data_IF_974242590434
#
_entry.id   IF_974242590434
#
_cell.length_a   1.000
_cell.length_b   1.000
_cell.length_c   1.000
_cell.angle_alpha   90.00
_cell.angle_beta   90.00
_cell.angle_gamma   90.00
#
_symmetry.space_group_name_H-M   'P 1'
#
loop_
_entity.id
_entity.type
_entity.pdbx_description
1 polymer ?
#
# COMPACT_ATOMS: atom_id res chain seq x y z
N UNK A 1 17.59 26.54 -11.12
CA UNK A 1 16.22 26.30 -9.74
C UNK A 1 16.48 26.12 -8.65
N UNK A 2 16.15 26.59 -7.79
CA UNK A 2 15.98 25.71 -6.39
C UNK A 2 14.91 25.62 -6.07
N UNK A 3 15.05 24.33 -5.33
CA UNK A 3 13.73 23.31 -5.49
C UNK A 3 13.66 22.74 -4.22
N UNK A 4 12.94 22.10 -3.22
CA UNK A 4 12.85 21.57 -1.76
C UNK A 4 12.23 20.59 -1.96
N UNK A 5 12.81 19.30 -1.47
CA UNK A 5 12.31 18.24 -0.88
C UNK A 5 11.41 18.03 0.82
N UNK A 6 10.81 17.38 0.46
CA UNK A 6 10.44 17.00 2.31
C UNK A 6 11.21 16.17 2.81
N UNK A 7 11.08 16.29 3.72
CA UNK A 7 11.55 14.49 4.73
C UNK A 7 10.96 13.33 3.81
N UNK A 8 11.89 12.40 3.78
CA UNK A 8 11.51 10.92 3.10
C UNK A 8 10.75 10.23 4.57
N UNK A 9 9.33 9.81 4.79
CA UNK A 9 8.63 9.40 5.54
C UNK A 9 8.03 7.95 4.95
N UNK A 10 8.08 6.98 5.53
CA UNK A 10 6.94 5.74 5.74
C UNK A 10 5.20 6.44 5.48
N UNK A 11 4.88 5.90 4.28
CA UNK A 11 3.34 5.94 4.31
C UNK A 11 2.68 4.74 4.16
N UNK A 12 2.99 3.38 4.21
CA UNK A 12 2.62 2.11 4.46
C UNK A 12 3.43 1.10 4.74
N UNK A 13 2.95 0.41 5.77
CA UNK A 13 4.26 -0.48 5.93
C UNK A 13 2.99 -1.78 6.41
N UNK A 14 3.25 -2.72 5.89
CA UNK A 14 2.64 -4.17 6.41
C UNK A 14 3.57 -5.45 6.69
N UNK A 15 3.40 -5.69 7.92
CA UNK A 15 4.67 -6.60 8.78
C UNK A 15 3.92 -7.81 9.08
N UNK A 16 4.25 -9.12 8.88
CA UNK A 16 3.62 -9.91 9.59
C UNK A 16 4.13 -11.34 10.53
N UNK A 17 3.24 -11.73 11.27
CA UNK A 17 3.72 -12.85 12.56
C UNK A 17 3.05 -13.74 11.92
N UNK A 18 3.88 -15.26 12.42
CA UNK A 18 3.19 -16.54 12.63
C UNK A 18 2.50 -17.09 13.83
N UNK A 19 1.21 -17.78 13.81
CA UNK A 19 1.00 -18.37 15.05
C UNK A 19 0.65 -19.89 14.55
N UNK A 20 0.96 -20.64 15.63
CA UNK A 20 0.83 -22.29 15.19
C UNK A 20 -0.55 -22.57 14.98
N UNK A 21 -1.87 -22.01 15.03
CA UNK A 21 -2.92 -21.91 15.05
C UNK A 21 -3.53 -22.30 13.30
N UNK A 22 -3.01 -22.71 12.31
CA UNK A 22 -3.15 -22.68 10.82
C UNK A 22 -4.08 -23.53 9.92
N UNK A 23 -3.94 -24.01 8.87
CA UNK A 23 -4.61 -25.06 8.29
C UNK A 23 -6.11 -24.95 8.58
N UNK A 24 -6.41 -23.95 8.41
CA UNK A 24 -8.40 -23.95 8.96
C UNK A 24 -9.39 -23.51 8.18
N UNK A 25 -10.12 -23.93 7.99
CA UNK A 25 -11.22 -23.57 6.77
C UNK A 25 -12.26 -21.81 7.34
N UNK A 26 -11.57 -21.17 6.76
CA UNK A 26 -12.16 -19.86 6.86
C UNK A 26 -13.51 -19.53 6.99
N UNK A 27 -14.58 -20.30 6.03
CA UNK A 27 -15.66 -20.08 6.36
C UNK A 27 -15.97 -20.42 7.41
N UNK A 28 -16.15 -21.34 7.70
CA UNK A 28 -16.09 -22.39 9.35
C UNK A 28 -15.91 -21.23 10.27
N UNK A 29 -15.02 -20.57 10.11
CA UNK A 29 -14.39 -20.28 11.18
C UNK A 29 -14.86 -18.72 11.43
N UNK A 30 -15.27 -17.72 10.21
CA UNK A 30 -15.95 -16.73 10.12
C UNK A 30 -17.04 -16.17 11.13
N UNK A 31 -17.85 -17.57 11.13
CA UNK A 31 -18.95 -17.68 11.90
C UNK A 31 -18.91 -17.63 13.24
N UNK A 32 -17.99 -18.24 13.67
CA UNK A 32 -17.60 -18.32 15.14
C UNK A 32 -17.41 -16.55 15.84
N UNK A 33 -17.00 -15.82 14.99
CA UNK A 33 -16.47 -14.78 15.41
C UNK A 33 -17.24 -13.65 15.85
N UNK A 34 -17.45 -13.03 17.11
CA UNK A 34 -18.54 -11.90 17.52
C UNK A 34 -17.36 -10.53 17.71
N UNK A 35 -16.99 -9.40 17.63
CA UNK A 35 -16.87 -8.34 17.66
C UNK A 35 -16.88 -7.66 19.34
N UNK A 36 -15.60 -7.37 19.87
CA UNK A 36 -16.00 -7.77 21.33
C UNK A 36 -14.57 -6.44 21.91
N UNK A 37 -15.02 -6.17 23.02
CA UNK A 37 -13.76 -5.63 23.47
C UNK A 37 -12.88 -4.73 22.19
N UNK A 38 -11.33 -4.48 22.03
CA UNK A 38 -10.60 -3.97 21.17
C UNK A 38 -10.57 -4.37 19.95
N UNK A 39 -11.88 -5.31 19.72
CA UNK A 39 -11.79 -5.62 18.30
C UNK A 39 -13.41 -5.16 17.88
N UNK A 40 -13.75 -4.03 17.21
CA UNK A 40 -14.65 -3.06 16.56
C UNK A 40 -15.62 -3.93 15.72
N UNK A 41 -14.50 -4.50 14.59
CA UNK A 41 -15.22 -4.90 13.74
C UNK A 41 -14.79 -6.12 13.08
N UNK A 42 -15.32 -7.09 12.29
CA UNK A 42 -14.37 -8.40 12.07
C UNK A 42 -15.37 -8.28 10.21
N UNK A 43 -14.29 -8.53 9.42
CA UNK A 43 -14.78 -8.65 8.08
C UNK A 43 -14.37 -9.92 7.60
N UNK A 44 -15.10 -10.29 6.33
CA UNK A 44 -14.50 -10.96 5.02
C UNK A 44 -15.45 -10.61 4.08
N UNK A 45 -14.97 -11.59 2.95
CA UNK A 45 -15.88 -11.45 1.69
C UNK A 45 -17.37 -12.22 1.95
N UNK A 46 -17.87 -12.80 3.18
CA UNK A 46 -18.96 -13.13 3.43
C UNK A 46 -20.15 -12.82 4.01
N UNK A 47 -19.32 -12.07 5.35
CA UNK A 47 -19.36 -11.89 6.43
C UNK A 47 -18.56 -10.54 7.26
N UNK A 48 -19.77 -9.55 7.58
CA UNK A 48 -19.41 -8.35 7.94
C UNK A 48 -19.82 -7.87 9.59
N UNK A 49 -19.29 -7.89 10.55
CA UNK A 49 -19.98 -7.74 11.98
C UNK A 49 -19.38 -6.57 12.45
N UNK A 50 -19.75 -5.63 12.99
CA UNK A 50 -19.81 -4.54 13.94
C UNK A 50 -19.97 -4.52 14.95
N UNK A 51 -19.19 -3.86 16.24
CA UNK A 51 -20.74 -2.98 17.35
C UNK A 51 -20.65 -1.89 17.15
N UNK A 52 -21.85 -1.35 17.43
CA UNK A 52 -22.55 -0.18 17.43
C UNK A 52 -21.17 1.07 17.56
N UNK A 53 -21.84 2.21 16.33
CA UNK A 53 -21.13 3.34 15.93
C UNK A 53 -19.51 2.64 15.37
N UNK A 54 -19.41 1.67 14.91
CA UNK A 54 -18.51 1.14 13.83
C UNK A 54 -18.34 0.34 12.39
N UNK A 55 -19.79 0.66 12.20
CA UNK A 55 -20.88 -0.09 11.22
C UNK A 55 -20.06 0.56 9.52
N UNK A 56 -19.24 1.84 10.03
CA UNK A 56 -18.37 2.43 8.63
C UNK A 56 -17.37 2.05 8.56
N UNK A 57 -16.69 1.07 9.64
CA UNK A 57 -15.64 -0.04 8.80
C UNK A 57 -15.77 -1.56 8.17
N UNK A 58 -16.91 -1.36 8.20
CA UNK A 58 -17.61 -2.52 7.56
C UNK A 58 -17.47 -2.68 5.77
N UNK A 59 -16.93 -3.39 5.72
CA UNK A 59 -16.93 -3.41 4.01
C UNK A 59 -18.09 -3.38 2.99
N UNK A 60 -19.07 -3.02 2.94
CA UNK A 60 -20.05 -3.06 1.92
C UNK A 60 -19.61 -4.10 0.69
N UNK A 61 -20.29 -5.07 1.25
CA UNK A 61 -20.02 -5.91 -0.30
C UNK A 61 -20.12 -4.84 -1.67
N UNK A 62 -19.56 -5.59 -2.11
CA UNK A 62 -19.63 -4.80 -3.41
C UNK A 62 -21.31 -5.26 -4.86
N UNK A 63 -22.01 -3.73 -4.45
CA UNK A 63 -23.39 -4.33 -5.27
C UNK A 63 -23.17 -5.19 -6.59
N UNK A 64 -24.17 -5.84 -6.58
CA UNK A 64 -23.72 -6.97 -7.89
C UNK A 64 -24.46 -5.95 -9.23
N UNK A 65 -24.58 -5.07 -9.33
CA UNK A 65 -24.52 -3.83 -10.48
C UNK A 65 -23.39 -3.35 -10.65
N UNK A 66 -22.02 -3.43 -9.96
CA UNK A 66 -20.67 -3.56 -10.62
C UNK A 66 -20.08 -4.20 -11.71
N UNK A 67 -20.63 -5.65 -11.63
CA UNK A 67 -20.17 -6.89 -12.44
C UNK A 67 -20.15 -6.26 -14.07
N UNK A 68 -19.37 -5.11 -14.42
CA UNK A 68 -19.06 -4.79 -15.56
C UNK A 68 -17.99 -5.81 -16.02
N UNK A 69 -18.29 -6.53 -16.81
CA UNK A 69 -17.87 -7.69 -17.58
C UNK A 69 -16.69 -7.81 -18.65
N UNK A 70 -15.75 -7.52 -17.45
CA UNK A 70 -14.04 -7.79 -17.72
C UNK A 70 -14.30 -9.27 -18.24
N UNK A 71 -13.99 -9.28 -19.63
CA UNK A 71 -14.28 -10.86 -20.61
C UNK A 71 -12.10 -10.81 -20.31
N UNK A 72 -11.67 -11.13 -19.18
CA UNK A 72 -10.13 -11.84 -19.05
C UNK A 72 -10.21 -13.13 -19.66
N UNK A 73 -10.07 -13.29 -20.69
CA UNK A 73 -10.13 -14.57 -20.93
C UNK A 73 -9.07 -15.95 -20.53
N UNK A 74 -8.92 -16.16 -19.44
CA UNK A 74 -8.41 -16.89 -18.33
C UNK A 74 -8.98 -17.95 -17.79
N UNK A 75 -9.48 -19.04 -18.05
CA UNK A 75 -10.18 -19.72 -17.00
C UNK A 75 -9.10 -19.96 -16.12
N UNK A 76 -9.08 -19.87 -15.09
CA UNK A 76 -8.29 -20.55 -13.78
C UNK A 76 -8.73 -21.91 -13.10
N UNK A 77 -8.88 -22.75 -13.64
CA UNK A 77 -8.84 -23.47 -13.24
C UNK A 77 -8.14 -23.82 -11.78
N UNK A 78 -9.17 -23.72 -10.51
CA UNK A 78 -8.69 -23.35 -8.93
C UNK A 78 -9.37 -22.91 -8.51
N UNK A 79 -10.31 -23.83 -8.05
CA UNK A 79 -11.30 -23.47 -6.42
C UNK A 79 -10.19 -22.25 -5.54
N UNK A 80 -11.04 -20.73 -5.38
CA UNK A 80 -10.49 -20.52 -4.81
C UNK A 80 -9.44 -18.93 -4.62
N UNK A 81 -9.77 -18.02 -5.26
CA UNK A 81 -8.29 -17.41 -5.41
C UNK A 81 -7.67 -16.98 -3.78
N UNK A 82 -6.73 -17.51 -3.57
CA UNK A 82 -5.59 -16.99 -2.70
C UNK A 82 -5.85 -15.78 -1.64
N UNK A 83 -6.11 -14.91 -2.36
CA UNK A 83 -6.13 -13.50 -1.53
C UNK A 83 -7.71 -13.11 -0.70
N UNK A 84 -8.21 -14.21 -0.87
CA UNK A 84 -10.05 -13.99 -0.43
C UNK A 84 -10.08 -14.99 1.08
N UNK A 85 -9.22 -15.66 1.24
CA UNK A 85 -9.13 -16.38 2.79
C UNK A 85 -8.66 -15.78 3.62
N UNK A 86 -8.59 -14.36 3.95
CA UNK A 86 -8.29 -13.56 5.03
C UNK A 86 -9.71 -13.08 5.65
N UNK A 87 -9.60 -13.03 7.27
CA UNK A 87 -10.40 -12.65 8.13
C UNK A 87 -9.80 -11.15 8.54
N UNK A 88 -10.28 -10.10 8.38
CA UNK A 88 -10.07 -8.84 9.02
C UNK A 88 -10.79 -8.55 10.06
N UNK A 89 -9.59 -8.19 11.09
CA UNK A 89 -10.02 -7.41 12.24
C UNK A 89 -9.99 -6.32 12.62
N UNK A 90 -10.61 -5.57 12.40
CA UNK A 90 -10.88 -3.51 12.88
C UNK A 90 -10.28 -3.78 14.51
N UNK A 91 -9.16 -3.31 14.74
CA UNK A 91 -8.54 -3.32 16.37
C UNK A 91 -8.54 -1.96 16.53
N UNK A 92 -9.50 -1.35 17.77
CA UNK A 92 -9.18 -0.62 18.28
C UNK A 92 -7.56 0.06 19.37
N UNK A 93 -7.12 1.55 19.37
CA UNK A 93 -5.60 1.32 19.38
C UNK A 93 -5.56 2.65 19.56
N UNK A 94 -5.52 3.42 20.71
CA UNK A 94 -5.32 4.79 20.96
C UNK A 94 -6.06 5.67 20.16
N UNK A 95 -7.23 5.72 20.07
CA UNK A 95 -8.18 6.22 18.95
C UNK A 95 -8.46 5.87 17.47
N UNK A 96 -7.58 5.51 17.05
CA UNK A 96 -6.93 5.21 15.90
C UNK A 96 -7.77 3.63 16.06
N UNK A 97 -8.12 3.33 14.35
CA UNK A 97 -8.32 1.70 14.13
C UNK A 97 -7.54 1.39 13.33
N UNK A 98 -6.98 0.09 13.65
CA UNK A 98 -6.00 -0.58 13.30
C UNK A 98 -6.38 -1.77 11.84
N UNK A 99 -6.52 -2.14 11.24
CA UNK A 99 -6.14 -3.28 10.59
C UNK A 99 -5.12 -4.63 10.51
N UNK A 100 -5.79 -5.42 11.22
CA UNK A 100 -5.45 -6.62 10.91
C UNK A 100 -5.70 -7.58 9.79
N UNK A 101 -5.14 -8.48 9.09
CA UNK A 101 -5.35 -9.82 8.76
C UNK A 101 -4.67 -11.24 8.97
N UNK A 102 -6.03 -11.81 9.37
CA UNK A 102 -5.49 -13.29 9.68
C UNK A 102 -5.95 -14.34 8.51
N UNK A 103 -4.63 -14.86 8.29
CA UNK A 103 -5.05 -15.77 7.08
C UNK A 103 -5.13 -17.43 7.88
N UNK A 104 -6.20 -17.99 7.71
CA UNK A 104 -6.27 -19.10 8.74
C UNK A 104 -5.72 -20.72 7.93
N UNK A 105 -5.46 -20.70 6.93
CA UNK A 105 -4.92 -21.63 6.01
C UNK A 105 -3.12 -21.85 5.91
N UNK A 106 -2.68 -20.46 6.53
CA UNK A 106 -0.89 -20.29 7.04
C UNK A 106 -0.44 -19.82 8.17
N UNK A 107 -1.54 -19.28 8.97
CA UNK A 107 -1.27 -19.05 10.67
C UNK A 107 -0.86 -17.39 10.91
N UNK A 108 -1.26 -17.45 9.43
CA UNK A 108 -0.16 -15.55 9.20
C UNK A 108 -1.19 -14.22 9.48
N UNK A 109 -0.85 -13.66 10.52
CA UNK A 109 -1.32 -12.16 10.88
C UNK A 109 -0.73 -10.68 9.93
N UNK A 110 -1.00 -10.19 9.76
CA UNK A 110 -0.74 -9.16 8.69
C UNK A 110 -1.21 -7.85 9.66
N UNK A 111 -0.34 -7.41 10.19
CA UNK A 111 -0.63 -5.70 10.32
C UNK A 111 -0.33 -4.90 9.36
N UNK A 112 -1.61 -4.03 8.98
CA UNK A 112 -1.35 -3.37 7.71
C UNK A 112 -1.78 -1.40 8.05
N UNK A 113 -0.88 -0.92 7.43
CA UNK A 113 -0.71 0.99 7.97
C UNK A 113 -0.63 1.34 8.57
N UNK A 114 0.37 0.60 9.14
CA UNK A 114 1.43 0.85 10.34
C UNK A 114 2.89 0.03 11.02
N UNK A 115 3.80 0.95 11.39
CA UNK A 115 5.13 -0.04 12.17
C UNK A 115 4.22 -1.32 13.35
N UNK A 116 4.99 -2.13 13.20
CA UNK A 116 5.09 -3.06 13.70
C UNK A 116 4.38 -3.07 15.55
N UNK A 117 3.29 -3.23 15.85
CA UNK A 117 2.98 -3.19 17.38
C UNK A 117 2.31 -4.60 17.88
N UNK A 118 3.66 -4.59 19.24
CA UNK A 118 3.46 -5.97 19.92
C UNK A 118 1.71 -5.70 20.86
N UNK A 119 1.24 -4.77 21.02
CA UNK A 119 0.55 -4.77 21.88
C UNK A 119 -0.33 -4.96 20.62
N UNK A 120 -0.72 -4.56 19.67
CA UNK A 120 -1.70 -5.15 18.80
C UNK A 120 -1.59 -6.10 18.33
N UNK A 121 -1.09 -6.68 18.28
CA UNK A 121 -0.98 -8.44 18.59
C UNK A 121 -1.45 -9.08 19.34
N UNK A 122 -0.83 -8.36 20.82
CA UNK A 122 -1.64 -8.96 21.72
C UNK A 122 -3.12 -9.39 22.27
N UNK A 123 -2.95 -7.89 21.67
CA UNK A 123 -5.10 -7.62 21.53
C UNK A 123 -6.27 -8.10 20.61
N UNK A 124 -5.35 -8.88 19.85
CA UNK A 124 -5.88 -10.21 18.99
C UNK A 124 -5.67 -11.35 19.22
N UNK A 125 -4.55 -11.80 19.81
CA UNK A 125 -4.40 -12.78 20.55
C UNK A 125 -5.02 -13.04 21.40
N UNK A 126 -5.27 -12.10 22.16
CA UNK A 126 -5.94 -11.94 23.84
C UNK A 126 -7.63 -12.49 23.42
N UNK A 127 -8.37 -11.63 22.35
CA UNK A 127 -9.48 -11.74 21.67
C UNK A 127 -9.65 -13.22 21.39
N UNK A 128 -8.36 -13.63 20.47
CA UNK A 128 -8.77 -14.77 19.85
C UNK A 128 -8.79 -16.02 20.62
N UNK A 129 -7.75 -16.22 21.81
CA UNK A 129 -8.06 -17.37 23.09
C UNK A 129 -9.60 -17.15 23.81
N UNK A 130 -10.00 -15.93 23.67
CA UNK A 130 -11.43 -15.82 24.88
C UNK A 130 -12.70 -15.97 23.57
N UNK A 131 -12.15 -16.09 22.45
CA UNK A 131 -13.30 -16.24 21.24
C UNK A 131 -14.55 -17.16 21.34
N UNK A 132 -13.84 -18.35 22.32
CA UNK A 132 -14.69 -19.78 22.41
C UNK A 132 -14.18 -20.67 21.39
N UNK A 133 -13.64 -20.64 20.67
CA UNK A 133 -13.21 -21.16 19.48
C UNK A 133 -12.00 -22.21 20.27
N UNK A 134 -12.38 -23.60 20.64
CA UNK A 134 -11.23 -24.38 20.75
C UNK A 134 -9.67 -24.05 20.39
N UNK A 135 -9.68 -24.18 19.43
CA UNK A 135 -8.16 -24.01 18.56
C UNK A 135 -7.62 -23.15 18.77
N UNK A 136 -8.06 -22.15 19.40
CA UNK A 136 -7.45 -20.73 19.81
C UNK A 136 -7.14 -20.62 21.62
N UNK A 137 -7.54 -21.54 22.24
CA UNK A 137 -7.15 -21.71 23.55
C UNK A 137 -5.71 -21.39 23.86
N UNK A 138 -5.14 -22.27 22.92
CA UNK A 138 -3.37 -22.12 22.86
C UNK A 138 -2.41 -21.77 21.76
N UNK A 139 -3.05 -20.73 21.35
CA UNK A 139 -2.49 -19.66 20.36
C UNK A 139 -1.03 -19.19 20.85
N UNK A 140 -0.38 -19.35 19.88
CA UNK A 140 1.59 -18.89 20.18
C UNK A 140 1.66 -18.43 19.38
N UNK A 141 2.93 -17.58 19.07
CA UNK A 141 3.47 -17.00 18.23
C UNK A 141 4.54 -18.37 17.75
N UNK A 142 4.63 -18.54 16.22
CA UNK A 142 5.72 -19.51 15.38
C UNK A 142 7.24 -18.67 15.25
N UNK A 143 6.62 -17.47 14.45
CA UNK A 143 7.87 -16.58 14.62
C UNK A 143 7.23 -15.18 14.71
N UNK A 144 8.66 -14.31 14.61
CA UNK A 144 8.90 -12.60 14.95
C UNK A 144 8.47 -11.94 13.97
N UNK A 145 8.27 -10.89 14.04
CA UNK A 145 7.85 -10.11 13.49
C UNK A 145 8.46 -9.80 12.12
N UNK A 146 7.85 -9.84 10.57
CA UNK A 146 8.58 -9.58 9.40
C UNK A 146 8.49 -8.57 8.56
N UNK A 147 9.08 -7.10 8.33
CA UNK A 147 8.46 -6.44 7.23
C UNK A 147 8.31 -7.35 5.98
N UNK A 148 7.04 -7.51 5.14
CA UNK A 148 6.83 -7.66 4.17
C UNK A 148 6.67 -6.71 2.72
N UNK A 149 6.22 -5.44 3.07
CA UNK A 149 6.12 -4.38 2.69
C UNK A 149 6.29 -3.11 3.20
N UNK A 150 6.75 -2.23 2.77
CA UNK A 150 6.91 -0.56 3.29
C UNK A 150 7.44 0.03 1.75
N UNK A 151 6.19 0.88 1.99
CA UNK A 151 6.27 1.97 1.13
C UNK A 151 6.92 3.65 1.19
N UNK A 152 7.06 4.23 0.64
CA UNK A 152 7.76 5.97 1.86
C UNK A 152 7.17 7.00 0.82
N UNK A 153 6.60 7.97 0.95
CA UNK A 153 6.74 9.55 0.30
C UNK A 153 7.20 10.29 0.63
N UNK A 154 7.44 11.04 -0.10
CA UNK A 154 8.09 12.56 0.22
C UNK A 154 7.52 13.82 -0.94
N UNK A 155 7.80 15.11 -0.70
CA UNK A 155 6.93 16.08 -1.60
C UNK A 155 8.35 16.70 -2.20
N UNK A 156 8.58 17.11 -3.57
CA UNK A 156 9.16 18.29 -4.10
C UNK A 156 7.61 19.52 -3.48
N UNK A 157 8.50 20.75 -3.39
CA UNK A 157 7.90 22.08 -3.07
C UNK A 157 8.12 22.86 -4.17
N UNK A 158 6.91 22.66 -4.72
CA UNK A 158 6.60 23.84 -5.88
C UNK A 158 6.45 25.06 -5.55
N UNK A 159 6.62 25.86 -6.36
CA UNK A 159 6.05 27.28 -6.07
C UNK A 159 4.32 27.77 -6.66
N UNK A 160 3.80 28.75 -6.25
CA UNK A 160 2.64 28.93 -6.94
C UNK A 160 2.47 28.72 -7.98
N UNK A 161 1.31 27.92 -8.99
CA UNK A 161 0.95 28.39 -10.04
C UNK A 161 2.35 26.68 -10.77
N UNK A 162 3.40 26.31 -10.31
CA UNK A 162 3.66 25.36 -11.30
C UNK A 162 3.64 23.74 -10.78
N UNK A 163 4.42 23.61 -11.94
CA UNK A 163 4.15 21.70 -11.84
C UNK A 163 5.23 21.30 -12.45
N UNK A 164 5.62 19.82 -12.25
CA UNK A 164 6.38 19.16 -12.68
C UNK A 164 6.33 18.84 -14.39
N UNK A 165 6.85 18.74 -15.15
CA UNK A 165 7.00 18.70 -17.07
C UNK A 165 7.52 17.04 -16.35
N UNK A 166 6.66 15.99 -16.75
CA UNK A 166 6.58 14.55 -16.27
C UNK A 166 7.28 14.10 -17.79
N UNK A 167 7.10 14.49 -18.61
CA UNK A 167 8.12 15.00 -20.22
C UNK A 167 9.62 14.74 -20.20
N UNK A 168 9.79 16.07 -19.61
CA UNK A 168 11.21 16.79 -19.66
C UNK A 168 11.99 15.54 -18.28
N UNK A 169 11.32 14.95 -17.20
CA UNK A 169 11.90 13.79 -16.92
C UNK A 169 12.55 12.61 -17.15
N UNK A 170 11.31 12.20 -17.70
CA UNK A 170 11.42 11.31 -18.73
C UNK A 170 12.34 11.09 -19.31
N UNK A 171 12.32 12.03 -20.10
CA UNK A 171 13.60 12.46 -21.31
C UNK A 171 14.92 13.10 -20.73
N UNK A 172 15.08 13.20 -19.78
CA UNK A 172 16.52 13.15 -18.98
C UNK A 172 16.54 11.97 -18.32
N UNK A 173 15.99 10.95 -17.82
CA UNK A 173 16.27 9.29 -17.33
C UNK A 173 16.39 8.45 -18.80
N UNK A 174 15.74 8.83 -20.03
CA UNK A 174 16.44 8.34 -21.20
C UNK A 174 17.49 8.14 -21.78
N UNK A 175 17.90 9.89 -21.75
CA UNK A 175 19.49 10.26 -22.72
C UNK A 175 20.77 10.26 -21.38
N UNK A 176 19.90 11.05 -20.56
CA UNK A 176 21.19 11.69 -19.84
C UNK A 176 22.21 10.63 -18.99
N UNK A 177 23.21 9.95 -19.77
CA UNK A 177 23.63 8.78 -18.98
C UNK A 177 24.37 9.10 -18.24
N UNK A 178 24.72 10.43 -17.22
CA UNK A 178 25.02 10.62 -16.23
C UNK A 178 23.86 9.70 -14.88
N UNK A 179 22.83 10.52 -15.26
CA UNK A 179 21.71 10.14 -14.48
C UNK A 179 21.41 8.65 -14.44
N UNK A 180 21.87 7.83 -15.50
CA UNK A 180 21.04 6.19 -15.87
C UNK A 180 22.30 5.75 -15.15
N UNK A 181 23.60 6.42 -14.77
CA UNK A 181 24.74 5.68 -14.19
C UNK A 181 24.56 6.08 -12.46
N UNK A 182 24.08 6.76 -12.45
CA UNK A 182 23.59 7.59 -10.76
C UNK A 182 22.50 6.39 -10.03
N UNK A 183 21.59 5.96 -10.77
CA UNK A 183 20.53 5.25 -10.53
C UNK A 183 20.99 4.08 -9.84
N UNK A 184 20.32 3.95 -8.23
CA UNK A 184 20.77 2.67 -7.57
C UNK A 184 20.24 0.95 -8.14
N UNK A 185 19.15 1.39 -8.80
CA UNK A 185 18.61 0.08 -9.25
C UNK A 185 18.61 0.10 -11.24
N UNK A 186 18.34 -0.99 -11.73
CA UNK A 186 18.59 -0.78 -13.11
C UNK A 186 17.23 -0.39 -13.50
N UNK A 187 16.52 0.37 -14.46
CA UNK A 187 15.26 0.75 -14.60
C UNK A 187 14.68 0.06 -15.72
N UNK A 188 13.35 -0.92 -15.27
CA UNK A 188 12.65 -1.89 -16.12
C UNK A 188 12.15 -0.78 -17.19
N UNK A 189 11.47 -0.26 -16.90
CA UNK A 189 10.65 1.15 -17.77
C UNK A 189 10.13 2.14 -17.15
N UNK A 190 9.88 3.55 -18.06
CA UNK A 190 9.34 4.58 -17.36
C UNK A 190 7.99 4.57 -18.12
N UNK A 191 6.78 5.12 -17.52
CA UNK A 191 5.71 5.22 -17.95
C UNK A 191 5.52 5.54 -19.31
N UNK A 192 4.68 4.59 -20.37
CA UNK A 192 4.24 5.58 -21.18
C UNK A 192 3.41 6.12 -20.86
N UNK A 193 4.45 7.52 -21.85
CA UNK A 193 3.53 8.97 -21.62
C UNK A 193 2.88 8.87 -23.40
N UNK A 194 2.77 8.56 -24.45
CA UNK A 194 2.55 8.03 -25.74
C UNK A 194 1.12 7.72 -25.61
N UNK A 195 0.55 6.71 -24.52
CA UNK A 195 -0.83 6.75 -24.21
C UNK A 195 -2.03 7.15 -23.54
N UNK A 196 -1.25 8.47 -22.88
CA UNK A 196 -2.37 9.58 -22.57
C UNK A 196 -2.67 10.56 -23.04
N UNK A 197 -4.05 10.38 -23.66
CA UNK A 197 -4.85 11.31 -25.00
C UNK A 197 -5.46 12.12 -23.71
N UNK A 198 -5.63 12.08 -22.42
CA UNK A 198 -5.68 13.18 -21.40
C UNK A 198 -5.04 12.94 -19.98
N UNK A 199 -4.59 14.30 -19.74
CA UNK A 199 -3.97 14.87 -19.01
C UNK A 199 -3.00 13.51 -17.94
N UNK A 200 -1.82 14.14 -18.50
CA UNK A 200 -0.51 13.10 -17.51
C UNK A 200 -0.58 14.09 -16.19
N UNK A 201 -1.20 13.26 -15.34
CA UNK A 201 -1.22 13.66 -14.07
C UNK A 201 0.03 12.93 -12.98
N UNK A 202 0.56 11.99 -13.44
CA UNK A 202 2.35 11.11 -12.65
C UNK A 202 2.68 10.76 -14.04
N UNK A 203 4.46 10.61 -13.60
CA UNK A 203 5.18 9.24 -13.86
C UNK A 203 5.39 8.58 -13.09
N UNK A 204 5.40 7.34 -13.93
CA UNK A 204 5.31 5.91 -13.00
C UNK A 204 7.13 5.51 -13.62
N UNK A 205 8.14 5.09 -12.91
CA UNK A 205 9.47 4.56 -12.91
C UNK A 205 9.39 2.99 -12.09
N UNK A 206 9.58 2.09 -13.03
CA UNK A 206 9.58 1.09 -12.28
C UNK A 206 10.96 0.16 -12.86
N UNK A 207 11.13 -0.12 -11.46
CA UNK A 207 12.87 -1.05 -11.51
C UNK A 207 12.51 -2.84 -11.82
N UNK A 208 13.61 -2.88 -12.24
CA UNK A 208 13.54 -4.13 -12.40
C UNK A 208 13.78 -5.52 -11.03
N UNK A 209 13.68 -4.66 -9.69
CA UNK A 209 13.78 -5.57 -8.25
C UNK A 209 11.87 -4.87 -8.11
N UNK A 210 11.46 -4.92 -8.72
CA UNK A 210 9.57 -4.51 -8.74
C UNK A 210 9.23 -3.35 -8.26
N UNK A 211 10.49 -2.51 -7.25
CA UNK A 211 10.33 -1.28 -6.83
C UNK A 211 9.57 0.01 -7.71
N UNK A 212 8.84 0.69 -7.39
CA UNK A 212 8.09 1.54 -8.55
C UNK A 212 8.32 3.09 -7.72
N UNK A 213 8.85 4.45 -8.44
CA UNK A 213 7.83 5.63 -7.99
C UNK A 213 6.60 6.24 -8.80
N UNK A 214 6.08 6.96 -8.43
CA UNK A 214 5.29 7.34 -8.90
C UNK A 214 5.64 8.73 -8.60
N UNK A 215 5.35 9.99 -9.34
CA UNK A 215 5.88 11.30 -9.40
C UNK A 215 4.41 12.04 -9.90
N UNK A 216 3.71 13.03 -8.93
CA UNK A 216 2.48 13.51 -9.48
C UNK A 216 2.77 15.13 -9.69
N UNK A 217 2.58 15.41 -10.61
CA UNK A 217 2.37 16.62 -11.49
C UNK A 217 2.57 18.02 -11.14
N UNK A 218 0.87 17.88 -10.90
CA UNK A 218 0.77 19.23 -9.47
C UNK A 218 0.41 19.16 -8.01
N UNK A 219 0.96 18.20 -7.77
CA UNK A 219 1.24 18.12 -6.21
C UNK A 219 2.35 17.91 -5.42
N UNK A 220 3.23 17.69 -6.32
CA UNK A 220 4.84 17.21 -6.52
C UNK A 220 4.63 16.05 -5.36
N UNK A 221 4.11 15.69 -4.70
CA UNK A 221 3.88 13.84 -4.36
C UNK A 221 4.48 12.99 -5.09
N UNK A 222 5.22 12.36 -4.05
CA UNK A 222 6.36 11.17 -4.53
C UNK A 222 5.70 10.02 -3.40
N UNK A 223 5.59 8.89 -4.66
CA UNK A 223 5.34 7.62 -3.61
C UNK A 223 6.98 6.28 -4.02
N UNK A 224 7.07 5.85 -3.39
CA UNK A 224 7.79 4.74 -3.76
C UNK A 224 7.16 3.90 -3.19
N UNK A 225 7.34 2.66 -3.99
CA UNK A 225 5.90 1.47 -3.55
C UNK A 225 6.86 0.81 -3.83
N UNK A 226 6.73 -0.89 -3.23
CA UNK A 226 7.12 -2.32 -3.28
C UNK A 226 7.76 -2.71 -2.02
N UNK A 227 8.45 -3.78 -2.31
CA UNK A 227 9.27 -4.87 -0.85
C UNK A 227 10.48 -4.07 -0.68
N UNK A 228 10.55 -2.49 -0.50
CA UNK A 228 11.47 -2.27 -0.14
C UNK A 228 11.74 -2.02 1.51
N UNK A 229 13.63 -2.04 1.76
CA UNK A 229 14.29 -1.34 2.92
C UNK A 229 14.22 -0.05 2.88
N UNK A 230 14.64 0.60 4.25
CA UNK A 230 14.97 1.71 4.59
C UNK A 230 15.79 2.66 3.63
N UNK A 231 16.81 1.21 3.61
CA UNK A 231 17.58 1.44 2.97
C UNK A 231 17.81 1.74 1.05
N UNK A 232 16.94 0.73 0.44
CA UNK A 232 16.44 1.31 -0.61
C UNK A 232 15.51 2.05 -1.18
N UNK A 233 14.89 2.99 -0.04
CA UNK A 233 14.33 4.23 -0.27
C UNK A 233 15.23 5.20 -0.16
N UNK A 234 15.43 5.18 0.57
CA UNK A 234 17.36 5.95 1.14
C UNK A 234 17.65 6.46 0.09
N UNK A 235 18.12 5.39 -0.83
CA UNK A 235 19.45 5.53 -2.09
C UNK A 235 18.04 6.23 -3.08
N UNK A 236 17.06 5.62 -3.23
CA UNK A 236 16.42 6.42 -4.20
C UNK A 236 15.80 7.76 -4.33
N UNK A 237 15.49 7.75 -2.92
CA UNK A 237 15.30 9.60 -2.65
C UNK A 237 16.45 10.50 -2.90
N UNK A 238 18.09 9.82 -2.56
CA UNK A 238 19.35 10.76 -3.02
C UNK A 238 19.17 10.73 -5.00
N UNK A 239 18.95 9.69 -5.41
CA UNK A 239 18.89 9.52 -6.68
C UNK A 239 18.06 10.57 -7.39
N UNK A 240 16.32 10.94 -6.70
CA UNK A 240 15.74 12.07 -7.21
C UNK A 240 15.77 13.08 -6.95
N UNK A 241 16.85 13.17 -5.73
CA UNK A 241 17.82 14.35 -5.76
C UNK A 241 18.53 15.06 -6.69
N UNK A 242 19.25 14.07 -7.24
CA UNK A 242 20.10 14.24 -8.52
C UNK A 242 19.21 14.31 -9.80
N UNK A 243 18.38 13.66 -9.86
CA UNK A 243 17.38 13.79 -11.01
C UNK A 243 16.52 14.89 -11.40
N UNK A 244 16.19 15.47 -10.15
CA UNK A 244 15.46 16.97 -9.91
C UNK A 244 16.47 17.83 -10.09
N UNK A 245 17.87 17.80 -9.51
CA UNK A 245 18.97 18.79 -9.95
C UNK A 245 19.32 18.99 -11.28
N UNK A 246 19.51 18.32 -12.11
CA UNK A 246 20.14 17.80 -13.26
C UNK A 246 19.33 18.25 -14.23
N UNK A 247 17.68 17.76 -14.11
CA UNK A 247 16.39 18.38 -15.00
C UNK A 247 16.08 19.54 -14.79
N UNK A 248 16.03 20.28 -15.77
CA UNK A 248 14.83 21.33 -15.96
C UNK A 248 13.33 21.33 -15.98
N UNK A 249 12.70 20.53 -14.33
CA UNK A 249 11.70 19.96 -14.49
C UNK A 249 10.35 20.80 -14.21
N UNK A 250 10.36 22.09 -13.74
CA UNK A 250 9.54 22.92 -13.10
C UNK A 250 9.04 23.60 -14.44
N UNK A 251 7.90 23.66 -14.51
CA UNK A 251 6.44 24.57 -15.56
C UNK A 251 5.93 25.55 -15.12
N UNK A 252 5.83 26.55 -15.33
CA UNK A 252 4.51 27.41 -14.75
C UNK A 252 3.60 27.12 -15.58
N UNK A 253 2.29 26.97 -14.90
CA UNK A 253 0.89 26.89 -15.49
C UNK A 253 0.46 27.87 -16.28
N UNK A 254 0.11 27.26 -17.66
CA UNK A 254 -0.34 28.72 -18.25
C UNK A 254 -1.29 29.66 -17.25
N UNK A 255 -1.49 30.53 -17.51
CA UNK A 255 -2.22 31.83 -17.19
C UNK A 255 -3.78 31.21 -18.18
N UNK A 256 -4.37 31.35 -16.98
CA UNK A 256 -5.92 31.06 -17.19
C UNK A 256 -6.90 32.57 -17.67
N UNK A 257 -5.96 33.57 -17.94
CA UNK A 257 -6.36 34.80 -18.07
C UNK A 257 -6.15 35.31 -19.69
N UNK A 258 -5.47 34.64 -20.32
CA UNK A 258 -5.12 34.43 -21.55
C UNK A 258 -6.40 34.24 -22.79
N UNK A 259 -6.81 33.48 -22.62
CA UNK A 259 -8.30 33.45 -23.07
C UNK A 259 -9.23 34.16 -23.35
N UNK A 260 -9.21 35.47 -24.25
CA UNK A 260 -10.05 35.58 -24.52
C UNK A 260 -10.56 36.05 -26.09
#
# INVERSE_FOLDING_TARGET
MSYQLSELTPSLTVSKVLINVKDLNYKELCECFEPAGDIVAINNNYFHKALDGYESYITKPKSEKSKRKKVSSKKMIGDGSTFNSSIEFMVSDNDCIKLLRYYPRSGQIQIIGCQYSQELINKLISYLRNSGVELFSDVKFESGPHTLLQNYKFTILLEKNQYIDIRKLADCLQHEQELINACPFPIDHVSDLNNAVHSLTKLAIVFTNKIRIHIWTKSGKINIFGSTTELSASLLYEFLHVLFSTCDFACNAPDVNQTV
#
